data_IF_512723972801
#
_entry.id   IF_512723972801
#
_cell.length_a   1.000
_cell.length_b   1.000
_cell.length_c   1.000
_cell.angle_alpha   90.00
_cell.angle_beta   90.00
_cell.angle_gamma   90.00
#
_symmetry.space_group_name_H-M   'P 1'
#
loop_
_entity.id
_entity.type
_entity.pdbx_description
1 polymer ?
#
# COMPACT_ATOMS: atom_id res chain seq x y z
N UNK A 1 -13.90 6.00 -4.16
CA UNK A 1 -12.66 7.15 -4.92
C UNK A 1 -12.99 6.98 -6.43
N UNK A 2 -13.21 8.72 -7.17
CA UNK A 2 -13.51 8.82 -8.27
C UNK A 2 -11.87 8.05 -8.99
N UNK A 3 -12.74 7.00 -9.82
CA UNK A 3 -12.14 6.09 -10.88
C UNK A 3 -10.86 7.41 -11.88
N UNK A 4 -10.84 8.56 -11.75
CA UNK A 4 -10.60 9.27 -12.09
C UNK A 4 -8.81 9.87 -11.78
N UNK A 5 -9.42 9.98 -10.06
CA UNK A 5 -8.31 10.11 -9.11
C UNK A 5 -7.02 8.84 -8.92
N UNK A 6 -7.80 7.79 -9.26
CA UNK A 6 -7.08 6.58 -9.57
C UNK A 6 -6.20 6.35 -10.36
N UNK A 7 -5.89 7.07 -11.44
CA UNK A 7 -5.86 6.55 -12.74
C UNK A 7 -4.91 8.10 -12.45
N UNK A 8 -4.78 9.40 -12.28
CA UNK A 8 -4.04 10.18 -11.76
C UNK A 8 -2.59 9.48 -11.00
N UNK A 9 -3.26 8.95 -10.28
CA UNK A 9 -2.68 8.42 -8.80
C UNK A 9 -1.62 7.35 -9.03
N UNK A 10 -1.89 6.24 -10.22
CA UNK A 10 -1.21 5.32 -10.82
C UNK A 10 -0.14 5.74 -11.84
N UNK A 11 -0.33 6.64 -13.00
CA UNK A 11 0.14 7.73 -13.45
C UNK A 11 1.48 8.40 -12.61
N UNK A 12 1.31 8.98 -11.59
CA UNK A 12 1.66 9.94 -11.10
C UNK A 12 3.08 8.91 -10.16
N UNK A 13 2.74 7.43 -10.05
CA UNK A 13 3.47 6.40 -9.30
C UNK A 13 5.10 5.84 -10.26
N UNK A 14 3.66 5.54 -11.92
CA UNK A 14 4.77 5.52 -12.60
C UNK A 14 5.70 6.20 -12.79
N UNK A 15 5.42 7.75 -13.11
CA UNK A 15 6.20 8.54 -13.96
C UNK A 15 7.62 8.82 -12.19
N UNK A 16 7.15 8.57 -10.88
CA UNK A 16 8.06 8.55 -9.61
C UNK A 16 8.81 7.38 -10.05
N UNK A 17 8.21 6.03 -10.73
CA UNK A 17 9.43 4.87 -10.37
C UNK A 17 10.48 5.05 -11.68
N UNK A 18 10.02 5.82 -12.94
CA UNK A 18 10.57 5.94 -14.10
C UNK A 18 11.62 7.17 -13.09
N UNK A 19 11.37 8.16 -13.00
CA UNK A 19 12.14 9.33 -12.17
C UNK A 19 13.58 8.43 -11.45
N UNK A 20 13.02 7.26 -10.26
CA UNK A 20 13.90 6.51 -9.65
C UNK A 20 14.73 6.00 -10.26
N UNK A 21 14.56 5.01 -11.43
CA UNK A 21 15.46 3.96 -12.63
C UNK A 21 16.35 4.80 -13.27
N UNK A 22 16.09 6.40 -13.30
CA UNK A 22 16.90 6.85 -14.24
C UNK A 22 17.96 7.49 -13.20
N UNK A 23 17.64 8.17 -11.69
CA UNK A 23 18.45 8.56 -11.20
C UNK A 23 18.80 6.87 -9.98
N UNK A 24 18.85 6.08 -10.04
CA UNK A 24 19.34 4.97 -9.56
C UNK A 24 21.19 5.01 -9.61
N UNK A 25 21.51 5.36 -10.22
CA UNK A 25 22.74 5.05 -10.78
C UNK A 25 24.26 5.64 -9.84
N UNK A 26 23.20 6.93 -9.85
CA UNK A 26 23.87 8.13 -8.86
C UNK A 26 24.11 8.05 -7.39
N UNK A 27 22.78 7.11 -7.35
CA UNK A 27 22.21 7.29 -5.71
C UNK A 27 23.15 5.97 -4.81
N UNK A 28 23.50 6.83 -3.42
CA UNK A 28 23.67 5.45 -2.25
C UNK A 28 23.17 4.15 -2.30
N UNK A 29 23.46 3.19 -2.26
CA UNK A 29 23.29 2.21 -2.21
C UNK A 29 22.14 1.62 -1.26
N UNK A 30 22.45 2.67 0.09
CA UNK A 30 21.14 2.64 1.55
C UNK A 30 19.81 2.98 0.68
N UNK A 31 19.96 4.36 0.52
CA UNK A 31 18.64 4.68 0.05
C UNK A 31 17.97 4.21 -1.42
N UNK A 32 19.02 3.72 -2.10
CA UNK A 32 18.15 2.81 -3.00
C UNK A 32 17.30 1.95 -2.67
N UNK A 33 18.13 1.02 -1.67
CA UNK A 33 17.17 0.09 -1.41
C UNK A 33 16.33 0.56 -0.14
N UNK A 34 16.15 1.56 0.77
CA UNK A 34 15.26 2.32 1.21
C UNK A 34 13.74 2.41 0.53
N UNK A 35 13.77 3.09 -0.75
CA UNK A 35 13.05 3.89 -2.04
C UNK A 35 12.47 2.56 -2.64
N UNK A 36 12.85 1.35 -3.01
CA UNK A 36 12.43 0.58 -3.67
C UNK A 36 11.50 -0.32 -2.45
N UNK A 37 11.53 -0.61 -1.23
CA UNK A 37 11.27 -1.20 0.04
C UNK A 37 9.70 -0.04 0.18
N UNK A 38 9.99 1.60 0.02
CA UNK A 38 9.07 1.98 0.16
C UNK A 38 7.77 2.13 -1.08
N UNK A 39 8.70 1.70 -2.25
CA UNK A 39 7.65 1.43 -3.74
C UNK A 39 6.72 0.30 -3.58
N UNK A 40 7.77 -1.08 -3.00
CA UNK A 40 6.93 -2.49 -3.19
C UNK A 40 5.88 -2.48 -1.91
N UNK A 41 6.15 -1.56 -1.13
CA UNK A 41 4.97 -1.47 0.35
C UNK A 41 3.68 -0.62 -0.68
N UNK A 42 3.82 0.39 -1.61
CA UNK A 42 2.65 1.55 -2.04
C UNK A 42 1.87 0.44 -2.50
N UNK A 43 2.96 -0.32 -3.67
CA UNK A 43 2.02 -1.45 -4.56
C UNK A 43 1.07 -2.00 -4.11
N UNK A 44 2.07 -2.77 -2.80
CA UNK A 44 1.02 -3.77 -2.11
C UNK A 44 -0.23 -3.66 -1.27
N UNK A 45 -0.44 -1.65 -1.10
CA UNK A 45 -1.02 -1.17 -0.67
C UNK A 45 -2.18 -1.07 -1.55
N UNK A 46 -1.34 -0.74 -2.82
CA UNK A 46 -2.55 -0.42 -3.54
C UNK A 46 -3.13 -1.00 -4.04
N UNK A 47 -2.79 -2.80 -4.45
CA UNK A 47 -3.54 -3.84 -4.58
C UNK A 47 -3.75 -4.52 -3.29
N UNK A 48 -4.29 -3.82 -2.26
CA UNK A 48 -4.93 -4.16 -1.62
C UNK A 48 -6.34 -3.77 -1.64
N UNK A 49 -5.74 -2.16 -1.34
CA UNK A 49 -7.46 -1.03 -1.50
C UNK A 49 -8.06 -1.21 -2.83
N UNK A 50 -7.47 -1.93 -4.40
CA UNK A 50 -8.21 -2.35 -5.35
C UNK A 50 -8.99 -3.76 -4.98
N UNK A 51 -8.14 -4.70 -4.18
CA UNK A 51 -8.82 -5.90 -3.96
C UNK A 51 -9.92 -5.36 -2.62
N UNK A 52 -10.07 -4.58 -1.98
CA UNK A 52 -11.37 -4.06 -1.10
C UNK A 52 -12.35 -3.41 -2.08
N UNK A 53 -12.00 -2.65 -2.79
CA UNK A 53 -12.92 -1.72 -3.44
C UNK A 53 -13.59 -2.36 -4.75
N UNK A 54 -13.31 -4.02 -5.24
CA UNK A 54 -13.27 -4.82 -6.28
C UNK A 54 -14.41 -5.80 -5.58
N UNK A 55 -14.35 -5.79 -3.93
CA UNK A 55 -14.70 -6.73 -3.47
C UNK A 55 -14.64 -8.32 -3.15
N UNK A 56 -13.34 -8.73 -4.14
CA UNK A 56 -13.04 -9.69 -4.37
C UNK A 56 -12.49 -10.44 -2.97
N UNK A 57 -12.03 -9.52 -1.51
CA UNK A 57 -11.82 -9.95 -0.09
C UNK A 57 -13.30 -9.74 0.70
N UNK A 58 -13.87 -10.55 1.12
CA UNK A 58 -15.02 -10.02 2.13
C UNK A 58 -14.62 -9.27 2.72
N UNK A 59 -14.01 -8.10 3.10
CA UNK A 59 -13.40 -6.96 4.06
C UNK A 59 -14.47 -7.41 5.56
N UNK A 60 -15.42 -8.37 5.69
CA UNK A 60 -16.39 -8.72 6.72
C UNK A 60 -15.23 -10.64 6.97
N UNK A 61 -14.60 -10.48 6.17
CA UNK A 61 -13.91 -12.11 7.27
C UNK A 61 -12.40 -11.71 7.59
N UNK A 62 -11.80 -10.33 7.39
CA UNK A 62 -10.41 -9.47 7.80
C UNK A 62 -10.93 -9.19 9.26
N UNK A 63 -12.20 -8.28 8.65
CA UNK A 63 -12.86 -7.77 10.28
C UNK A 63 -13.39 -8.62 11.23
N UNK A 64 -14.00 -9.36 10.82
CA UNK A 64 -14.68 -11.02 11.85
C UNK A 64 -12.97 -11.58 12.00
N UNK A 65 -12.33 -11.56 11.60
CA UNK A 65 -10.45 -12.21 12.38
C UNK A 65 -10.24 -11.59 13.73
N UNK A 66 -9.95 -10.03 12.76
CA UNK A 66 -9.08 -8.74 13.91
C UNK A 66 -9.72 -8.23 14.92
N UNK A 67 -11.51 -8.61 14.41
CA UNK A 67 -12.25 -7.36 15.42
C UNK A 67 -12.42 -8.37 16.97
N UNK A 68 -12.31 -9.64 17.11
CA UNK A 68 -12.20 -10.51 18.26
C UNK A 68 -10.54 -10.25 19.15
N UNK A 69 -9.48 -10.46 18.63
CA UNK A 69 -8.32 -10.14 18.94
C UNK A 69 -7.90 -8.40 19.31
N UNK A 70 -8.59 -7.33 18.32
CA UNK A 70 -8.60 -6.09 18.72
C UNK A 70 -9.85 -6.19 19.88
N UNK A 71 -10.92 -6.38 20.16
CA UNK A 71 -11.41 -6.03 21.22
C UNK A 71 -10.68 -7.30 22.16
N UNK A 72 -10.33 -7.82 22.41
CA UNK A 72 -9.78 -8.28 23.99
C UNK A 72 -8.41 -7.49 23.99
N UNK A 73 -7.51 -6.93 23.18
CA UNK A 73 -6.26 -5.77 23.03
C UNK A 73 -7.26 -4.73 23.95
N UNK A 74 -8.12 -3.84 23.41
CA UNK A 74 -8.90 -2.45 23.76
C UNK A 74 -9.14 -3.29 25.44
N UNK A 75 -9.86 -4.66 25.86
CA UNK A 75 -10.47 -4.84 27.04
C UNK A 75 -8.99 -4.88 28.07
N UNK A 76 -8.08 -5.37 27.52
CA UNK A 76 -6.85 -5.00 28.83
C UNK A 76 -6.05 -3.73 29.08
N UNK A 77 -6.97 -2.92 28.26
CA UNK A 77 -6.34 -1.49 28.19
C UNK A 77 -7.27 -1.10 29.58
N UNK A 78 -8.49 -1.12 29.56
CA UNK A 78 -10.01 -0.60 30.21
C UNK A 78 -9.69 -1.54 31.58
#
# INVERSE_FOLDING_TARGET
MNRIFLIFFVSMLLLSFGEFILKRKGMDGRQQRVIVIFYTLTIAFLIALQFQYYQVLPTSNVMNFLSPHVKRWVDQFL
#
